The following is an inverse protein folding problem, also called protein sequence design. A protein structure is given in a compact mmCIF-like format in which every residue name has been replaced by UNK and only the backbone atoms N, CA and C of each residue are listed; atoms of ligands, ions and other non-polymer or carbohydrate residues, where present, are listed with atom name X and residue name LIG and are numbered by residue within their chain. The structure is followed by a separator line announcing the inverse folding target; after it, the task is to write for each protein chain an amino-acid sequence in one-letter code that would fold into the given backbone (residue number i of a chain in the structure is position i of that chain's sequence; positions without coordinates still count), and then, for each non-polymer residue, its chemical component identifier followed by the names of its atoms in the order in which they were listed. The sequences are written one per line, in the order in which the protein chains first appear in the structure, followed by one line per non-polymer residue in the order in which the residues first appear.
data_IF_048249829110
#
_entry.id   IF_048249829110
#
_cell.length_a   1.000
_cell.length_b   1.000
_cell.length_c   1.000
_cell.angle_alpha   90.00
_cell.angle_beta   90.00
_cell.angle_gamma   90.00
#
_symmetry.space_group_name_H-M   'P 1'
#
loop_
_entity.id
_entity.type
_entity.pdbx_description
1 polymer ?
#
# COMPACT_ATOMS: atom_id res chain seq x y z
N UNK A 1 50.48 1.93 -12.41
CA UNK A 1 49.05 2.06 -12.60
C UNK A 1 48.26 2.22 -11.57
N UNK A 2 47.51 3.15 -11.59
CA UNK A 2 46.88 3.93 -11.10
C UNK A 2 45.79 2.96 -10.11
N UNK A 3 45.63 2.94 -8.82
CA UNK A 3 45.24 2.19 -8.14
C UNK A 3 43.41 2.12 -8.39
N UNK A 4 42.79 1.47 -8.54
CA UNK A 4 41.10 1.61 -9.51
C UNK A 4 40.05 3.07 -8.77
N UNK A 5 40.55 2.87 -7.38
CA UNK A 5 39.94 3.85 -6.79
C UNK A 5 40.56 5.60 -6.89
N UNK A 6 41.73 5.54 -7.58
CA UNK A 6 42.05 6.95 -7.85
C UNK A 6 41.31 7.46 -9.50
N UNK A 7 41.27 6.18 -9.89
CA UNK A 7 40.62 6.41 -11.54
C UNK A 7 39.04 7.11 -11.27
N UNK A 8 38.61 6.61 -10.42
CA UNK A 8 37.38 6.85 -9.70
C UNK A 8 37.22 7.91 -9.13
N UNK A 9 37.86 8.94 -8.49
CA UNK A 9 38.09 10.18 -7.87
C UNK A 9 37.74 10.02 -6.37
N UNK A 10 38.04 9.14 -5.60
CA UNK A 10 37.84 8.43 -4.26
C UNK A 10 39.22 8.93 -3.72
N UNK A 11 38.97 9.48 -2.58
CA UNK A 11 40.34 9.75 -1.85
C UNK A 11 39.75 9.46 -0.38
N UNK A 12 40.82 8.47 0.16
CA UNK A 12 40.95 8.20 1.93
C UNK A 12 40.59 9.57 2.38
N UNK A 13 39.99 9.09 4.05
CA UNK A 13 39.77 10.39 4.71
C UNK A 13 41.19 10.39 5.73
N UNK A 14 41.79 11.68 5.68
CA UNK A 14 42.93 11.92 6.64
C UNK A 14 42.74 11.81 8.15
N UNK A 15 43.78 11.51 8.63
CA UNK A 15 43.75 11.56 10.11
C UNK A 15 42.97 12.22 11.00
N UNK A 16 41.77 11.51 11.51
CA UNK A 16 40.96 12.48 12.33
C UNK A 16 39.63 13.20 11.45
N UNK A 17 39.36 13.00 10.42
CA UNK A 17 38.17 12.99 9.54
C UNK A 17 37.36 12.09 9.53
N UNK A 18 36.10 12.62 10.46
CA UNK A 18 35.28 11.71 10.38
C UNK A 18 34.47 11.47 9.25
N UNK A 19 33.96 10.30 9.05
CA UNK A 19 33.72 9.92 7.39
C UNK A 19 31.88 10.69 7.32
N UNK A 20 31.64 11.20 6.22
CA UNK A 20 30.42 12.31 5.96
C UNK A 20 29.17 11.03 6.31
N UNK A 21 28.90 11.94 7.80
CA UNK A 21 27.71 11.32 8.69
C UNK A 21 26.41 11.78 7.58
N UNK A 22 26.62 12.29 6.90
CA UNK A 22 25.35 12.29 5.74
C UNK A 22 25.31 11.45 4.43
N UNK A 23 26.50 11.11 4.64
CA UNK A 23 26.63 9.62 3.44
C UNK A 23 26.47 8.51 4.28
N UNK A 24 26.55 8.57 5.60
CA UNK A 24 26.51 7.40 6.32
C UNK A 24 25.38 6.99 6.70
N UNK A 25 24.04 8.38 6.76
CA UNK A 25 22.97 8.17 7.16
C UNK A 25 22.44 8.05 5.85
N UNK A 26 23.00 8.43 4.76
CA UNK A 26 22.66 8.01 3.25
C UNK A 26 22.25 6.31 2.97
N UNK A 27 23.19 5.96 3.37
CA UNK A 27 23.48 4.58 3.51
C UNK A 27 22.48 4.12 4.39
N UNK A 28 22.71 4.38 5.60
CA UNK A 28 21.10 3.70 6.22
C UNK A 28 19.89 4.00 6.09
N UNK A 29 19.47 4.93 5.53
CA UNK A 29 18.22 5.14 5.01
C UNK A 29 17.99 4.66 3.77
N UNK A 30 18.98 4.03 2.76
CA UNK A 30 18.64 2.64 1.87
C UNK A 30 18.50 1.58 2.48
N UNK A 31 19.71 1.61 3.46
CA UNK A 31 19.77 0.07 3.62
C UNK A 31 19.14 -0.45 4.76
N UNK A 32 18.27 0.36 5.42
CA UNK A 32 17.10 0.45 6.39
C UNK A 32 15.73 0.06 5.98
N UNK A 33 15.93 0.88 4.79
CA UNK A 33 14.64 1.22 3.96
C UNK A 33 13.56 2.30 5.02
N UNK A 34 14.63 2.90 5.96
CA UNK A 34 14.15 4.05 6.24
C UNK A 34 12.94 5.45 5.67
N UNK A 35 13.45 5.49 4.23
CA UNK A 35 12.58 6.33 3.58
C UNK A 35 11.44 6.02 3.87
N UNK A 36 10.67 4.92 3.37
CA UNK A 36 9.33 3.98 3.95
C UNK A 36 8.74 5.01 5.21
N UNK A 37 9.71 4.88 6.19
CA UNK A 37 9.24 5.24 7.84
C UNK A 37 9.05 6.80 7.67
N UNK A 38 9.98 7.18 7.42
CA UNK A 38 10.06 9.10 7.14
C UNK A 38 8.93 9.52 6.12
N UNK A 39 8.01 8.93 4.92
CA UNK A 39 6.68 8.83 4.50
C UNK A 39 5.58 8.94 5.22
N UNK A 40 5.94 8.13 6.78
CA UNK A 40 5.07 8.01 7.74
C UNK A 40 4.64 9.18 8.38
N UNK A 41 6.34 10.15 8.60
CA UNK A 41 6.51 10.86 10.29
C UNK A 41 5.88 12.47 8.27
N UNK A 42 6.11 12.41 7.30
CA UNK A 42 5.67 13.41 6.39
C UNK A 42 4.40 13.58 6.40
N UNK A 43 2.88 12.99 7.08
CA UNK A 43 1.54 13.07 6.24
C UNK A 43 1.71 12.23 5.36
N UNK A 44 1.74 10.86 5.49
CA UNK A 44 1.03 10.23 4.28
C UNK A 44 -0.10 10.47 3.65
N UNK A 45 -0.01 10.75 2.38
CA UNK A 45 -1.12 10.50 1.55
C UNK A 45 -1.86 9.22 1.51
N UNK A 46 -3.31 9.44 2.57
CA UNK A 46 -3.94 8.61 2.28
C UNK A 46 -4.25 7.88 0.79
N UNK A 47 -4.57 6.60 0.47
CA UNK A 47 -4.86 6.23 -0.66
C UNK A 47 -6.34 6.83 -1.11
N UNK A 48 -6.41 7.35 -2.31
CA UNK A 48 -7.17 8.14 -3.05
C UNK A 48 -8.65 7.68 -2.64
N UNK A 49 -9.60 8.50 -2.26
CA UNK A 49 -10.86 7.97 -2.94
C UNK A 49 -11.35 6.78 -3.41
N UNK A 50 -12.23 5.86 -3.27
CA UNK A 50 -13.09 5.46 -4.19
C UNK A 50 -13.31 5.68 -5.67
N UNK A 51 -13.46 5.37 -6.59
CA UNK A 51 -14.05 5.67 -8.01
C UNK A 51 -15.59 6.20 -7.60
N UNK A 52 -16.46 7.22 -7.73
CA UNK A 52 -17.42 7.45 -7.62
C UNK A 52 -18.14 6.47 -8.62
N UNK A 53 -18.17 6.16 -9.82
CA UNK A 53 -18.35 5.02 -10.28
C UNK A 53 -18.67 4.06 -9.86
N UNK A 54 -17.49 3.82 -9.11
CA UNK A 54 -17.92 2.53 -8.12
C UNK A 54 -18.23 2.33 -7.05
N UNK A 55 -18.13 3.12 -6.42
CA UNK A 55 -18.67 3.74 -4.97
C UNK A 55 -20.26 3.54 -5.82
N UNK A 56 -20.79 3.67 -6.75
CA UNK A 56 -22.28 4.04 -6.80
C UNK A 56 -23.07 2.08 -7.55
N UNK A 57 -21.48 1.76 -8.05
CA UNK A 57 -21.98 0.15 -8.50
C UNK A 57 -22.10 -0.92 -7.95
N UNK A 58 -21.36 -0.74 -6.38
CA UNK A 58 -21.62 -1.46 -5.78
C UNK A 58 -23.21 -2.23 -5.40
N UNK A 59 -23.40 -3.35 -5.19
CA UNK A 59 -24.25 -3.87 -5.48
C UNK A 59 -25.09 -3.83 -4.08
N UNK A 60 -26.07 -3.40 -3.16
CA UNK A 60 -26.77 -3.67 -2.28
C UNK A 60 -27.22 -5.23 -2.23
N UNK A 61 -27.37 -5.63 -1.26
CA UNK A 61 -27.72 -7.18 -0.32
C UNK A 61 -28.75 -6.55 0.51
N UNK A 62 -29.70 -7.54 0.74
CA UNK A 62 -30.81 -7.15 1.52
C UNK A 62 -30.49 -8.71 2.52
N UNK A 63 -30.59 -8.54 3.93
CA UNK A 63 -29.91 -9.02 5.27
C UNK A 63 -30.99 -9.68 5.30
N UNK A 64 -31.05 -11.27 4.81
CA UNK A 64 -32.00 -12.30 5.19
C UNK A 64 -31.89 -12.83 6.77
N UNK A 65 -30.44 -12.74 7.09
CA UNK A 65 -30.52 -13.66 8.86
C UNK A 65 -29.62 -12.34 9.68
N UNK A 66 -29.79 -12.30 10.94
CA UNK A 66 -29.58 -11.39 11.64
C UNK A 66 -28.17 -11.30 12.42
N UNK A 67 -27.52 -12.34 11.58
CA UNK A 67 -26.48 -13.15 12.27
C UNK A 67 -24.91 -12.49 11.58
N UNK A 68 -24.62 -11.50 10.80
CA UNK A 68 -24.03 -10.70 10.61
C UNK A 68 -23.86 -9.01 11.39
N UNK A 69 -22.31 -8.84 11.69
CA UNK A 69 -22.35 -7.42 12.56
C UNK A 69 -21.30 -6.88 11.47
N UNK A 70 -22.13 -5.75 11.40
CA UNK A 70 -21.58 -4.76 11.00
C UNK A 70 -19.73 -3.97 11.58
N UNK A 71 -18.77 -4.39 10.70
CA UNK A 71 -17.02 -4.28 11.42
C UNK A 71 -16.95 -2.82 11.85
N UNK A 72 -17.56 -1.81 11.18
CA UNK A 72 -17.26 -0.21 11.81
C UNK A 72 -18.36 0.19 12.54
N UNK A 73 -19.43 0.00 12.57
CA UNK A 73 -20.40 0.47 14.06
C UNK A 73 -20.78 -0.17 14.94
N UNK A 74 -19.69 -1.48 14.58
CA UNK A 74 -20.08 -2.90 15.89
C UNK A 74 -21.68 -3.35 16.46
N UNK A 75 -22.80 -3.05 15.50
CA UNK A 75 -23.99 -3.36 15.74
C UNK A 75 -24.35 -4.10 14.41
N UNK A 76 -25.30 -5.24 14.60
CA UNK A 76 -26.36 -6.18 14.38
C UNK A 76 -26.90 -5.56 12.78
N UNK A 77 -26.80 -7.08 11.71
CA UNK A 77 -27.49 -6.19 10.73
C UNK A 77 -29.08 -6.49 11.24
N UNK A 78 -30.35 -5.70 10.85
CA UNK A 78 -31.18 -6.19 10.83
C UNK A 78 -31.89 -6.72 9.80
N UNK A 79 -32.89 -7.82 9.80
CA UNK A 79 -33.35 -8.64 8.46
C UNK A 79 -34.55 -7.67 7.77
N UNK A 80 -34.14 -7.30 6.58
CA UNK A 80 -34.75 -6.51 6.11
C UNK A 80 -34.17 -4.65 5.65
N UNK A 81 -33.02 -5.26 6.51
CA UNK A 81 -32.18 -3.68 5.90
C UNK A 81 -31.11 -3.89 5.24
N UNK A 82 -30.98 -2.61 4.30
CA UNK A 82 -29.81 -2.97 2.72
C UNK A 82 -28.68 -2.70 3.41
N UNK A 83 -27.70 -3.17 3.35
CA UNK A 83 -26.24 -3.36 3.42
C UNK A 83 -25.61 -3.64 1.95
N UNK A 84 -24.57 -2.65 2.06
CA UNK A 84 -23.53 -2.65 0.91
C UNK A 84 -22.46 -3.47 0.73
N UNK A 85 -22.35 -4.90 -0.07
CA UNK A 85 -21.52 -5.75 -0.16
C UNK A 85 -20.37 -5.36 -0.88
N UNK A 86 -19.22 -4.86 -0.43
CA UNK A 86 -17.98 -4.92 -1.33
C UNK A 86 -17.10 -6.34 -2.22
N UNK A 87 -16.79 -5.83 -2.96
CA UNK A 87 -16.53 -6.93 -4.06
C UNK A 87 -15.27 -8.01 -3.33
N UNK A 88 -14.71 -7.63 -2.24
CA UNK A 88 -13.80 -8.86 -1.32
C UNK A 88 -14.98 -9.60 -0.52
N UNK A 89 -16.46 -9.47 -0.82
CA UNK A 89 -17.34 -10.02 0.22
C UNK A 89 -17.46 -9.69 1.26
N UNK A 90 -17.10 -8.56 1.93
CA UNK A 90 -17.27 -7.86 3.43
C UNK A 90 -18.57 -7.04 3.43
N UNK A 91 -19.36 -7.04 4.32
CA UNK A 91 -20.66 -6.38 4.32
C UNK A 91 -20.78 -5.18 5.09
N UNK A 92 -21.59 -3.92 5.06
CA UNK A 92 -21.16 -2.97 5.78
C UNK A 92 -22.77 -2.54 5.67
N UNK A 93 -23.09 -1.61 6.40
CA UNK A 93 -24.04 -0.30 6.16
C UNK A 93 -24.18 0.47 5.51
N UNK A 94 -24.66 1.33 4.72
CA UNK A 94 -24.59 1.65 3.71
C UNK A 94 -24.40 3.22 4.57
N UNK A 95 -24.37 3.69 5.31
CA UNK A 95 -24.18 5.03 6.40
C UNK A 95 -23.02 4.92 6.75
N UNK A 96 -22.35 3.51 6.97
CA UNK A 96 -20.73 2.92 7.84
C UNK A 96 -19.94 3.14 6.29
N UNK A 97 -19.79 2.93 5.37
CA UNK A 97 -18.83 2.52 4.44
C UNK A 97 -18.89 3.78 3.85
N UNK A 98 -19.65 4.40 3.15
CA UNK A 98 -20.03 5.75 2.25
C UNK A 98 -19.49 6.54 3.03
N UNK A 99 -19.05 7.01 4.22
CA UNK A 99 -18.36 8.42 4.49
C UNK A 99 -16.87 7.48 4.37
N UNK A 100 -16.61 6.17 4.95
CA UNK A 100 -14.66 5.40 4.18
C UNK A 100 -14.55 5.65 3.27
N UNK A 101 -15.43 5.10 2.55
CA UNK A 101 -14.89 5.49 0.69
C UNK A 101 -14.53 6.70 0.20
N UNK A 102 -15.03 7.81 0.66
CA UNK A 102 -15.37 8.73 0.61
C UNK A 102 -13.60 9.78 0.58
N UNK A 103 -13.31 9.02 2.04
CA UNK A 103 -11.82 9.40 1.96
C UNK A 103 -10.85 8.09 2.04
N UNK A 104 -10.83 6.99 2.11
CA UNK A 104 -9.97 5.73 1.13
C UNK A 104 -10.61 5.24 0.38
N UNK A 105 -9.68 4.15 -0.71
CA UNK A 105 -10.21 3.26 -1.49
C UNK A 105 -10.42 1.30 -0.78
N UNK A 106 -10.27 1.94 0.29
CA UNK A 106 -9.33 0.58 0.73
C UNK A 106 -10.56 -0.10 1.66
N UNK A 107 -11.00 -1.45 1.73
CA UNK A 107 -11.38 -2.68 2.71
C UNK A 107 -11.22 -2.14 3.89
N UNK A 108 -11.95 -1.79 5.17
CA UNK A 108 -11.95 -2.04 6.60
C UNK A 108 -11.32 -3.11 7.13
N UNK A 109 -11.51 -4.17 6.71
CA UNK A 109 -11.27 -5.33 7.05
C UNK A 109 -10.07 -6.34 6.72
N UNK A 110 -10.33 -6.39 5.23
CA UNK A 110 -8.93 -7.13 4.09
C UNK A 110 -8.31 -6.03 3.69
N UNK A 111 -8.03 -4.78 3.76
CA UNK A 111 -7.61 -3.70 2.45
C UNK A 111 -7.52 -3.77 1.36
N UNK A 112 -8.03 -4.74 0.68
CA UNK A 112 -8.96 -4.58 -0.62
C UNK A 112 -8.75 -3.41 -1.36
N UNK A 113 -8.35 -3.29 -1.93
CA UNK A 113 -7.94 -1.44 -3.05
C UNK A 113 -9.10 -1.55 -3.56
N UNK A 114 -9.89 -0.84 -3.90
CA UNK A 114 -11.07 -0.37 -4.78
C UNK A 114 -10.09 0.45 -5.83
N UNK A 115 -10.75 0.43 -7.01
CA UNK A 115 -10.11 1.19 -8.17
C UNK A 115 -10.36 2.69 -7.87
N UNK A 116 -9.62 3.70 -8.11
CA UNK A 116 -9.77 5.46 -7.74
C UNK A 116 -9.81 5.89 -9.25
N UNK A 117 -10.21 7.36 -8.87
CA UNK A 117 -10.41 8.27 -10.13
C UNK A 117 -8.49 8.98 -10.53
N UNK A 118 -7.96 8.85 -10.15
CA UNK A 118 -6.33 8.81 -9.64
C UNK A 118 -5.98 8.45 -10.84
N UNK A 119 -5.71 9.02 -11.73
CA UNK A 119 -4.57 8.15 -12.70
C UNK A 119 -3.01 8.24 -12.33
N UNK A 120 -2.98 9.10 -11.67
CA UNK A 120 -1.38 8.58 -11.65
C UNK A 120 -1.33 7.96 -10.04
N UNK A 121 -2.40 7.68 -9.48
CA UNK A 121 -2.00 6.50 -8.63
C UNK A 121 -2.28 5.07 -8.96
N UNK A 122 -3.60 4.72 -9.92
CA UNK A 122 -3.84 3.89 -10.74
C UNK A 122 -2.44 3.11 -11.53
N UNK A 123 -1.55 4.38 -12.23
CA UNK A 123 -0.10 4.12 -12.63
C UNK A 123 0.59 3.59 -11.86
N UNK A 124 0.38 4.24 -10.60
CA UNK A 124 1.94 3.96 -9.34
C UNK A 124 1.89 2.40 -9.45
N UNK A 125 -0.07 2.07 -8.92
CA UNK A 125 -0.23 0.85 -8.61
C UNK A 125 0.43 -0.10 -9.19
N UNK A 126 -0.01 0.12 -10.46
CA UNK A 126 -0.06 -1.18 -11.42
C UNK A 126 2.00 -1.08 -11.75
N UNK A 127 2.19 -0.33 -11.67
CA UNK A 127 4.31 -0.14 -11.94
C UNK A 127 4.26 -1.00 -10.71
N UNK A 128 4.00 -0.75 -9.03
CA UNK A 128 4.29 -1.73 -8.29
C UNK A 128 4.07 -3.13 -8.16
N UNK A 129 2.75 -3.42 -8.69
CA UNK A 129 2.38 -4.94 -8.93
C UNK A 129 3.45 -5.18 -9.88
N UNK A 130 3.81 -4.41 -11.03
CA UNK A 130 5.01 -5.56 -11.97
C UNK A 130 6.10 -5.47 -11.45
N UNK A 131 6.49 -4.91 -10.44
CA UNK A 131 7.61 -5.02 -9.84
C UNK A 131 7.53 -6.33 -9.18
N UNK A 132 6.95 -6.32 -8.29
CA UNK A 132 6.47 -7.65 -7.41
C UNK A 132 6.67 -8.46 -8.13
N UNK A 133 5.76 -9.01 -9.52
CA UNK A 133 5.39 -10.17 -10.28
C UNK A 133 7.09 -10.14 -10.79
N UNK A 134 7.48 -9.41 -11.06
CA UNK A 134 9.18 -9.44 -11.35
C UNK A 134 10.27 -10.11 -10.60
N UNK A 135 10.16 -9.90 -8.99
CA UNK A 135 10.38 -9.92 -8.19
C UNK A 135 10.33 -11.50 -7.71
N UNK A 136 9.18 -11.77 -7.83
CA UNK A 136 8.42 -13.40 -7.66
C UNK A 136 9.13 -14.54 -8.66
N UNK A 137 9.17 -14.05 -10.11
CA UNK A 137 9.92 -14.64 -11.26
C UNK A 137 11.28 -14.74 -11.46
N UNK A 138 11.60 -13.71 -10.73
CA UNK A 138 13.48 -14.04 -10.28
C UNK A 138 13.74 -15.10 -8.95
N UNK A 139 12.73 -15.18 -8.01
CA UNK A 139 12.49 -15.90 -7.10
C UNK A 139 12.47 -17.27 -7.23
N UNK A 140 10.79 -17.35 -8.38
CA UNK A 140 11.30 -18.72 -8.70
C UNK A 140 12.48 -19.33 -9.80
N UNK A 141 13.19 -18.60 -10.38
CA UNK A 141 14.16 -19.43 -11.45
C UNK A 141 15.59 -19.17 -10.60
N UNK A 142 15.18 -18.49 -9.88
CA UNK A 142 16.63 -18.46 -8.26
C UNK A 142 16.19 -20.38 -7.95
N UNK A 143 15.37 -20.24 -7.38
CA UNK A 143 14.82 -21.86 -6.31
C UNK A 143 14.91 -23.14 -7.51
N UNK A 144 14.00 -22.41 -8.91
CA UNK A 144 14.40 -23.46 -9.96
C UNK A 144 16.11 -23.67 -10.64
N UNK A 145 17.14 -22.98 -10.01
CA UNK A 145 18.26 -23.09 -10.50
C UNK A 145 19.32 -24.16 -8.94
N UNK A 146 18.67 -23.37 -8.01
CA UNK A 146 19.46 -24.50 -6.97
C UNK A 146 18.70 -25.57 -6.47
N UNK A 147 17.06 -26.76 -7.10
CA UNK A 147 16.99 -27.28 -7.06
C UNK A 147 17.28 -28.82 -8.42
#
# INVERSE_FOLDING_TARGET
MADYFGEMGWTPLEDGQAPDHFLHLARLFRDFNMFEELNVLNGKELAPPASKSIVAAIPNENITDNDSQCPVCLKEHVKGETAKKLPCGHLYHNDCIMPWLSKTNSCPLCRYELPTDDEDYEAWKSEKKRAKEREADIENLHNSMFS
#
